data_IF_446581114828
#
_entry.id   IF_446581114828
#
_cell.length_a   1.000
_cell.length_b   1.000
_cell.length_c   1.000
_cell.angle_alpha   90.00
_cell.angle_beta   90.00
_cell.angle_gamma   90.00
#
_symmetry.space_group_name_H-M   'P 1'
#
loop_
_entity.id
_entity.type
_entity.pdbx_description
1 polymer ?
#
# COMPACT_ATOMS: atom_id res chain seq x y z
N UNK A 1 -3.32 -21.53 -10.81
CA UNK A 1 -2.20 -20.58 -10.65
C UNK A 1 -2.44 -19.90 -9.15
N UNK A 2 -1.32 -20.10 -8.66
CA UNK A 2 -1.35 -19.20 -6.67
C UNK A 2 -2.34 -18.22 -6.71
N UNK A 3 -3.04 -18.04 -5.69
CA UNK A 3 -4.20 -16.64 -5.81
C UNK A 3 -3.27 -15.33 -5.94
N UNK A 4 -2.35 -15.14 -5.25
CA UNK A 4 -1.70 -14.70 -4.85
C UNK A 4 -1.10 -13.65 -5.99
N UNK A 5 -0.18 -14.60 -6.82
CA UNK A 5 0.02 -14.43 -8.07
C UNK A 5 -0.81 -13.99 -8.66
N UNK A 6 -2.09 -14.40 -9.41
CA UNK A 6 -2.92 -14.36 -10.13
C UNK A 6 -3.20 -12.59 -9.42
N UNK A 7 -3.36 -12.51 -8.33
CA UNK A 7 -3.77 -11.18 -8.28
C UNK A 7 -2.66 -10.17 -8.82
N UNK A 8 -1.80 -10.42 -8.19
CA UNK A 8 -0.43 -9.61 -8.68
C UNK A 8 -0.13 -8.99 -10.16
N UNK A 9 -0.66 -10.63 -11.02
CA UNK A 9 -0.75 -10.04 -12.55
C UNK A 9 -2.33 -9.29 -12.84
N UNK A 10 -3.51 -9.32 -12.32
CA UNK A 10 -4.14 -8.19 -12.42
C UNK A 10 -4.12 -7.42 -12.29
N UNK A 11 -3.66 -7.02 -11.04
CA UNK A 11 -2.92 -5.99 -10.57
C UNK A 11 -2.00 -5.19 -12.11
N UNK A 12 -1.17 -5.61 -11.93
CA UNK A 12 -0.09 -5.34 -13.15
C UNK A 12 -1.04 -4.92 -14.16
N UNK A 13 -1.49 -5.57 -14.52
CA UNK A 13 -2.84 -6.04 -16.26
C UNK A 13 -3.58 -4.60 -16.20
N UNK A 14 -3.35 -4.11 -14.83
CA UNK A 14 -4.59 -3.07 -14.55
C UNK A 14 -5.87 -3.60 -14.68
N UNK A 15 -6.39 -4.98 -14.61
CA UNK A 15 -7.83 -5.61 -14.59
C UNK A 15 -8.62 -5.63 -13.61
N UNK A 16 -8.12 -5.54 -12.82
CA UNK A 16 -8.96 -6.29 -11.30
C UNK A 16 -9.75 -4.77 -11.05
N UNK A 17 -11.46 -5.49 -11.35
CA UNK A 17 -12.24 -4.68 -11.12
C UNK A 17 -12.24 -3.43 -9.82
N UNK A 18 -12.63 -2.51 -10.16
CA UNK A 18 -12.31 -0.82 -9.72
C UNK A 18 -12.84 -1.24 -8.44
N UNK A 19 -14.06 -1.54 -8.25
CA UNK A 19 -15.08 -1.45 -7.27
C UNK A 19 -14.48 -2.88 -6.07
N UNK A 20 -13.21 -3.41 -6.38
CA UNK A 20 -12.99 -4.33 -5.46
C UNK A 20 -11.02 -4.01 -5.58
N UNK A 21 -10.86 -2.67 -5.75
CA UNK A 21 -9.77 -1.76 -5.56
C UNK A 21 -9.90 -1.33 -4.19
N UNK A 22 -10.10 -1.97 -3.34
CA UNK A 22 -10.35 -1.64 -2.13
C UNK A 22 -9.46 -1.10 -0.85
N UNK A 23 -9.46 -0.88 0.26
CA UNK A 23 -8.35 -1.07 1.31
C UNK A 23 -7.46 -2.10 1.11
N UNK A 24 -8.14 -3.33 1.62
CA UNK A 24 -7.65 -4.82 1.53
C UNK A 24 -6.67 -5.21 0.46
N UNK A 25 -7.34 -4.71 -0.74
CA UNK A 25 -6.55 -4.92 -1.96
C UNK A 25 -5.25 -4.30 -1.86
N UNK A 26 -5.15 -2.92 -1.68
CA UNK A 26 -4.06 -2.10 -1.52
C UNK A 26 -3.27 -2.83 -0.45
N UNK A 27 -3.74 -3.15 0.72
CA UNK A 27 -2.62 -3.89 1.40
C UNK A 27 -2.03 -5.40 0.98
N UNK A 28 -2.79 -5.91 0.52
CA UNK A 28 -2.85 -7.44 -0.22
C UNK A 28 -1.25 -7.17 -1.46
N UNK A 29 -1.86 -5.99 -2.17
CA UNK A 29 -0.85 -5.66 -3.29
C UNK A 29 0.42 -5.56 -2.48
N UNK A 30 0.61 -4.21 -1.43
CA UNK A 30 1.92 -3.91 -0.98
C UNK A 30 2.88 -5.19 -0.05
N UNK A 31 2.25 -5.86 0.65
CA UNK A 31 2.27 -7.21 1.37
C UNK A 31 3.36 -8.28 -0.09
N UNK A 32 2.58 -8.38 -0.67
CA UNK A 32 3.06 -9.39 -1.89
C UNK A 32 4.67 -8.61 -2.98
N UNK A 33 4.49 -7.61 -3.04
CA UNK A 33 5.34 -6.39 -3.33
C UNK A 33 6.98 -6.08 -2.65
N UNK A 34 6.53 -5.93 -1.30
CA UNK A 34 7.14 -6.12 -0.51
C UNK A 34 7.93 -7.33 -0.24
N UNK A 35 7.17 -8.61 -0.10
CA UNK A 35 7.72 -10.22 0.09
C UNK A 35 8.93 -10.07 -1.23
N UNK A 36 8.17 -9.68 -2.88
CA UNK A 36 8.80 -10.08 -3.34
C UNK A 36 10.14 -9.12 -3.55
N UNK A 37 10.31 -8.03 -3.00
CA UNK A 37 11.76 -7.15 -3.50
C UNK A 37 12.36 -7.48 -1.72
N UNK A 38 13.89 -7.14 -2.52
CA UNK A 38 15.28 -6.88 -1.86
C UNK A 38 15.39 -5.90 -0.83
N UNK A 39 14.76 -4.71 -1.07
CA UNK A 39 14.75 -3.27 -0.88
C UNK A 39 13.48 -2.75 -0.10
N UNK A 40 13.80 -1.74 0.79
CA UNK A 40 12.00 -1.12 1.07
C UNK A 40 12.25 -0.34 -0.28
N UNK A 41 13.53 0.64 -1.00
CA UNK A 41 13.40 1.61 -1.96
C UNK A 41 12.62 0.89 -3.32
N UNK A 42 13.11 -0.89 -3.37
CA UNK A 42 12.69 -1.08 -4.97
C UNK A 42 11.22 -1.60 -4.68
N UNK A 43 10.49 -1.68 -3.23
CA UNK A 43 9.18 -2.03 -3.03
C UNK A 43 8.50 -0.80 -2.87
N UNK A 44 8.72 0.38 -2.36
CA UNK A 44 8.14 1.71 -3.20
C UNK A 44 8.01 2.11 -4.40
N UNK A 45 9.02 1.28 -4.99
CA UNK A 45 9.59 2.13 -6.72
C UNK A 45 8.37 1.51 -7.41
N UNK A 46 8.27 -0.07 -6.80
CA UNK A 46 7.04 -0.75 -7.65
C UNK A 46 5.41 -0.37 -7.06
N UNK A 47 5.29 -0.18 -6.12
CA UNK A 47 3.93 0.09 -5.34
C UNK A 47 3.77 1.70 -6.44
N UNK A 48 4.71 2.34 -6.02
CA UNK A 48 4.40 3.67 -6.60
C UNK A 48 4.11 3.46 -8.55
N UNK A 49 4.81 2.92 -9.13
CA UNK A 49 4.30 2.61 -10.36
C UNK A 49 3.09 1.70 -10.99
N UNK A 50 3.05 1.05 -10.03
CA UNK A 50 1.73 -0.05 -10.45
C UNK A 50 0.84 0.66 -9.41
N UNK A 51 0.42 1.86 -8.72
CA UNK A 51 -1.02 2.20 -8.42
C UNK A 51 -0.87 3.40 -9.22
N UNK A 52 -0.23 3.95 -9.84
CA UNK A 52 0.26 5.38 -10.79
C UNK A 52 -0.38 4.70 -12.64
N UNK A 53 0.06 3.78 -12.43
CA UNK A 53 -0.51 2.97 -13.72
C UNK A 53 -2.00 2.59 -13.35
N UNK A 54 -2.15 1.65 -12.61
CA UNK A 54 -3.94 1.18 -12.37
C UNK A 54 -4.93 2.61 -12.47
N UNK A 55 -4.11 3.64 -11.73
CA UNK A 55 -5.27 4.93 -11.51
C UNK A 55 -5.40 4.89 -13.18
N UNK A 56 -4.01 4.85 -14.32
CA UNK A 56 -4.01 5.86 -15.35
C UNK A 56 -4.76 4.72 -16.33
N UNK A 57 -5.41 3.47 -16.10
CA UNK A 57 -6.11 3.01 -16.76
C UNK A 57 -7.64 2.99 -16.06
N UNK A 58 -7.79 3.61 -15.33
CA UNK A 58 -8.87 3.48 -14.74
C UNK A 58 -9.37 5.16 -14.32
N UNK A 59 -8.92 6.14 -15.12
CA UNK A 59 -9.21 7.53 -14.95
C UNK A 59 -10.62 7.72 -14.49
N UNK A 60 -11.23 7.54 -15.39
CA UNK A 60 -12.77 7.85 -15.29
C UNK A 60 -13.80 7.48 -14.01
N UNK A 61 -13.09 6.75 -13.17
CA UNK A 61 -13.27 6.42 -11.82
C UNK A 61 -12.45 6.06 -10.60
N UNK A 62 -11.46 7.24 -11.24
CA UNK A 62 -10.46 8.11 -10.36
C UNK A 62 -10.93 9.39 -9.51
N UNK A 63 -11.37 9.38 -8.34
CA UNK A 63 -11.55 10.30 -7.43
C UNK A 63 -10.55 11.65 -6.90
N UNK A 64 -10.13 10.26 -6.04
CA UNK A 64 -9.00 10.88 -5.33
C UNK A 64 -7.28 11.30 -5.85
N UNK A 65 -7.02 10.00 -6.89
CA UNK A 65 -5.88 10.02 -7.82
C UNK A 65 -4.64 9.69 -6.67
N UNK A 66 -3.48 10.13 -6.96
CA UNK A 66 -2.11 9.33 -6.54
C UNK A 66 -2.16 10.42 -5.47
N UNK A 67 -1.37 9.80 -3.92
CA UNK A 67 -1.23 10.34 -3.03
C UNK A 67 0.11 10.19 -2.18
N UNK A 68 1.27 10.80 -2.50
CA UNK A 68 2.91 10.74 -2.60
C UNK A 68 2.78 10.06 -1.12
N UNK A 69 2.59 10.85 0.16
CA UNK A 69 3.00 10.61 1.66
C UNK A 69 1.97 9.41 2.03
N UNK A 70 0.49 9.51 1.88
CA UNK A 70 -0.24 8.41 2.08
C UNK A 70 0.46 6.81 1.09
N UNK A 71 0.75 6.95 0.01
CA UNK A 71 1.82 5.04 -0.44
C UNK A 71 2.74 5.48 0.36
N UNK A 72 3.27 6.10 1.08
CA UNK A 72 4.88 5.46 0.99
C UNK A 72 4.97 5.53 2.36
N UNK A 73 3.77 6.52 3.37
CA UNK A 73 3.24 5.64 4.93
C UNK A 73 2.73 4.54 5.29
N UNK A 74 1.81 3.91 3.89
CA UNK A 74 1.78 2.50 4.11
C UNK A 74 2.10 1.57 3.51
N UNK A 75 3.57 1.88 2.54
CA UNK A 75 5.04 0.94 1.69
C UNK A 75 5.04 1.01 3.77
N UNK A 76 5.57 2.11 4.31
CA UNK A 76 6.83 1.67 5.50
C UNK A 76 5.83 0.87 6.36
N UNK A 77 4.71 1.08 6.69
CA UNK A 77 3.54 0.19 7.70
C UNK A 77 3.73 -0.77 7.28
N UNK A 78 3.50 -1.84 5.97
CA UNK A 78 3.42 -2.86 5.44
C UNK A 78 4.73 -3.39 5.51
N UNK A 79 5.75 -2.69 4.86
CA UNK A 79 7.61 -3.24 4.86
C UNK A 79 7.56 -3.76 6.11
N UNK A 80 7.75 -3.12 7.68
CA UNK A 80 7.69 -3.25 8.74
C UNK A 80 7.18 -3.96 9.36
N UNK A 81 5.43 -4.92 8.39
CA UNK A 81 5.16 -6.37 9.37
C UNK A 81 5.14 -7.24 8.51
N UNK A 82 5.92 -6.64 7.29
CA UNK A 82 6.28 -8.09 6.46
C UNK A 82 7.68 -8.52 6.98
N UNK A 83 8.39 -7.92 7.06
CA UNK A 83 10.06 -8.25 7.62
C UNK A 83 10.01 -8.94 8.89
N UNK A 84 8.71 -9.06 9.29
CA UNK A 84 8.48 -9.76 11.35
C UNK A 84 7.40 -10.64 10.61
N UNK A 85 6.91 -10.67 9.85
CA UNK A 85 6.53 -12.36 9.82
C UNK A 85 7.73 -13.46 9.97
N UNK A 86 7.14 -14.51 10.38
CA UNK A 86 7.78 -15.85 10.49
C UNK A 86 7.25 -16.61 9.30
N UNK A 87 7.90 -18.01 9.25
CA UNK A 87 7.46 -18.99 8.00
C UNK A 87 6.11 -19.36 8.19
N UNK A 88 5.31 -19.21 9.26
CA UNK A 88 3.82 -19.50 9.35
C UNK A 88 3.02 -18.93 8.10
N UNK A 89 3.18 -17.72 8.01
CA UNK A 89 3.00 -16.95 6.89
C UNK A 89 3.52 -17.06 5.61
N UNK A 90 2.68 -17.54 4.99
CA UNK A 90 3.00 -18.95 3.28
C UNK A 90 2.15 -17.76 2.30
N UNK A 91 0.81 -17.08 2.83
CA UNK A 91 -0.08 -16.11 1.62
C UNK A 91 -0.25 -15.19 2.13
N UNK A 92 -0.94 -14.24 1.12
CA UNK A 92 -1.62 -12.72 1.39
C UNK A 92 -2.49 -12.73 2.54
N UNK A 93 -3.54 -13.47 2.52
CA UNK A 93 -4.86 -14.38 3.46
C UNK A 93 -3.82 -14.51 4.81
N UNK A 94 -3.13 -15.42 5.34
CA UNK A 94 -2.28 -15.50 6.61
C UNK A 94 -1.64 -14.15 6.80
N UNK A 95 -1.06 -13.28 6.12
CA UNK A 95 -0.76 -12.04 6.27
C UNK A 95 -1.58 -11.03 7.11
N UNK A 96 -2.97 -11.00 6.64
CA UNK A 96 -3.71 -10.05 6.71
C UNK A 96 -4.23 -11.16 7.81
N UNK A 97 -4.42 -12.22 8.22
CA UNK A 97 -5.25 -12.82 9.30
C UNK A 97 -4.47 -12.41 10.56
N UNK A 98 -2.53 -12.63 10.14
CA UNK A 98 -1.81 -11.97 11.65
C UNK A 98 -2.01 -10.45 11.80
N UNK A 99 -2.22 -9.72 10.84
CA UNK A 99 -2.55 -8.12 10.59
C UNK A 99 -3.49 -7.76 10.45
N UNK A 100 -4.38 -7.80 10.97
CA UNK A 100 -6.16 -7.64 10.97
C UNK A 100 -6.24 -5.48 11.43
N UNK A 101 -5.10 -5.35 12.17
CA UNK A 101 -4.58 -4.11 12.01
C UNK A 101 -5.03 -2.93 10.99
N UNK A 102 -3.83 -3.65 10.55
CA UNK A 102 -3.65 -3.19 8.81
C UNK A 102 -4.90 -2.87 8.14
N UNK A 103 -6.10 -3.86 8.33
CA UNK A 103 -7.41 -3.26 7.34
C UNK A 103 -8.27 -1.89 8.27
N UNK A 104 -7.48 -1.48 9.09
CA UNK A 104 -8.15 0.09 9.66
C UNK A 104 -7.52 1.22 8.88
N UNK A 105 -8.08 1.32 7.88
CA UNK A 105 -7.70 2.39 6.75
C UNK A 105 -7.63 4.00 7.28
N UNK A 106 -7.88 3.90 8.86
CA UNK A 106 -7.61 5.37 9.34
C UNK A 106 -6.85 4.40 10.32
N UNK A 107 -5.60 4.51 10.16
CA UNK A 107 -4.47 4.04 10.83
C UNK A 107 -2.94 5.04 10.80
N UNK A 108 -4.02 5.80 9.64
CA UNK A 108 -2.86 7.01 9.28
C UNK A 108 -2.35 8.34 10.17
N UNK A 109 -4.02 8.14 10.70
CA UNK A 109 -4.11 9.27 11.87
C UNK A 109 -3.28 9.36 12.54
N UNK A 110 -2.39 8.02 13.55
CA UNK A 110 -1.75 7.55 14.40
C UNK A 110 -0.66 8.57 14.29
N UNK A 111 -0.13 8.64 12.93
CA UNK A 111 1.06 9.03 12.25
C UNK A 111 0.95 10.76 12.02
N UNK A 112 -0.39 10.93 11.04
CA UNK A 112 -0.17 12.45 10.86
C UNK A 112 -1.70 13.60 11.20
N UNK A 113 -1.60 14.63 11.31
CA UNK A 113 -3.07 15.41 11.65
C UNK A 113 -3.49 15.40 10.02
N UNK A 114 -5.11 16.11 10.15
CA UNK A 114 -5.68 15.81 9.07
C UNK A 114 -4.60 17.00 8.22
N UNK A 115 -4.60 17.99 8.54
CA UNK A 115 -3.54 19.49 8.19
C UNK A 115 -2.89 19.24 7.44
N UNK A 116 -2.06 17.90 7.95
CA UNK A 116 -0.70 17.95 7.48
C UNK A 116 -1.15 16.80 6.19
N UNK A 117 -1.62 15.99 6.58
CA UNK A 117 -1.67 14.85 5.64
C UNK A 117 -2.41 14.95 3.99
N UNK A 118 -3.56 16.21 4.46
CA UNK A 118 -4.38 16.87 3.23
C UNK A 118 -4.31 17.88 2.41
N UNK A 119 -2.49 18.42 3.19
CA UNK A 119 -2.06 19.62 2.18
C UNK A 119 -1.59 19.41 0.84
N UNK A 120 -1.61 20.19 0.03
CA UNK A 120 -1.32 19.99 -1.34
C UNK A 120 0.43 19.51 -1.31
N UNK A 121 1.45 19.53 -0.58
CA UNK A 121 2.23 19.05 -0.44
C UNK A 121 2.54 17.60 -0.12
N UNK A 122 1.96 17.11 0.94
CA UNK A 122 1.75 15.60 1.52
C UNK A 122 1.19 14.92 0.16
N UNK A 123 0.30 15.43 -1.00
CA UNK A 123 0.15 14.75 -1.75
C UNK A 123 1.27 14.62 -3.01
N UNK A 124 1.58 15.55 -3.21
CA UNK A 124 2.75 15.40 -4.44
C UNK A 124 4.06 14.90 -4.07
N UNK A 125 4.65 15.12 -3.03
CA UNK A 125 5.92 14.79 -2.31
C UNK A 125 5.69 14.10 -0.74
N UNK A 126 6.91 13.06 -0.15
CA UNK A 126 6.78 12.81 0.78
C UNK A 126 6.87 13.67 1.92
N UNK A 127 5.75 13.97 3.29
CA UNK A 127 6.29 15.11 4.05
C UNK A 127 6.39 14.17 5.17
N UNK A 128 7.45 14.36 6.38
CA UNK A 128 7.46 13.43 7.70
C UNK A 128 6.21 13.67 9.06
N UNK A 129 5.86 12.23 9.08
CA UNK A 129 4.18 12.53 10.05
C UNK A 129 4.80 13.73 11.46
N UNK A 130 3.67 14.45 11.65
CA UNK A 130 3.56 15.11 12.58
C UNK A 130 3.29 15.31 14.16
N UNK A 131 2.83 13.63 13.91
CA UNK A 131 2.36 13.28 15.08
C UNK A 131 3.35 12.32 16.12
N UNK A 132 3.28 11.34 15.19
CA UNK A 132 4.50 10.20 15.66
C UNK A 132 5.45 9.99 14.38
N UNK A 133 6.51 9.74 14.88
CA UNK A 133 7.14 9.48 13.86
C UNK A 133 7.29 7.59 13.67
N UNK A 134 7.84 7.66 11.96
CA UNK A 134 7.59 5.89 11.55
C UNK A 134 8.91 6.05 11.17
N UNK A 135 9.51 4.47 10.93
CA UNK A 135 10.37 4.45 10.26
C UNK A 135 10.92 2.95 9.60
N UNK A 136 11.62 2.89 8.23
CA UNK A 136 11.94 1.69 7.97
C UNK A 136 12.89 1.09 8.55
#
# INVERSE_FOLDING_TARGET
MDADAQFLNDFQAATIPFEQWTHAAHIRMAYLVCRSSDTFEEALLKIRQGIQHFNGFHLAKVTVGFHETMTQLWTTIVWNATTKCDSSVSNSNDFLEQNRYLLDSSLWKQYYSPALMFSPDAKRSFVSPDLKSIHI
#
